data_IF_582040783972
#
_entry.id   IF_582040783972
#
_cell.length_a   1.000
_cell.length_b   1.000
_cell.length_c   1.000
_cell.angle_alpha   90.00
_cell.angle_beta   90.00
_cell.angle_gamma   90.00
#
_symmetry.space_group_name_H-M   'P 1'
#
loop_
_entity.id
_entity.type
_entity.pdbx_description
1 polymer ?
#
# COMPACT_ATOMS: atom_id res chain seq x y z
N UNK A 1 -26.78 2.38 -7.65
CA UNK A 1 -27.06 4.06 -7.79
C UNK A 1 -27.26 3.82 -6.23
N UNK A 2 -27.75 3.95 -5.29
CA UNK A 2 -27.31 4.28 -3.68
C UNK A 2 -25.83 4.52 -2.92
N UNK A 3 -24.88 3.30 -3.76
CA UNK A 3 -23.33 3.23 -4.00
C UNK A 3 -22.65 4.64 -4.05
N UNK A 4 -22.86 4.22 -5.25
CA UNK A 4 -22.23 5.26 -6.34
C UNK A 4 -22.67 7.02 -5.97
N UNK A 5 -24.04 7.23 -5.24
CA UNK A 5 -24.37 8.60 -4.51
C UNK A 5 -24.03 8.78 -3.80
N UNK A 6 -23.37 7.73 -2.74
CA UNK A 6 -22.66 7.84 -1.06
C UNK A 6 -21.00 8.25 -2.04
N UNK A 7 -20.51 7.37 -2.61
CA UNK A 7 -19.35 7.85 -2.90
C UNK A 7 -19.37 9.03 -3.70
N UNK A 8 -20.10 9.85 -4.72
CA UNK A 8 -19.91 11.14 -5.13
C UNK A 8 -20.29 12.36 -4.18
N UNK A 9 -20.91 11.73 -3.10
CA UNK A 9 -21.07 12.56 -2.12
C UNK A 9 -19.92 12.96 -1.03
N UNK A 10 -19.06 11.83 -0.73
CA UNK A 10 -18.07 12.07 0.20
C UNK A 10 -16.78 12.38 -0.37
N UNK A 11 -17.22 12.65 -1.99
CA UNK A 11 -15.84 12.80 -2.88
C UNK A 11 -16.52 14.46 -2.76
N UNK A 12 -17.20 14.89 -3.13
CA UNK A 12 -17.73 16.15 -3.21
C UNK A 12 -17.22 17.29 -1.61
N UNK A 13 -17.99 16.12 -0.30
CA UNK A 13 -17.42 16.81 0.67
C UNK A 13 -15.64 17.08 0.84
N UNK A 14 -15.25 16.14 0.69
CA UNK A 14 -13.89 15.87 0.75
C UNK A 14 -13.18 17.23 -0.56
N UNK A 15 -13.37 17.33 -1.52
CA UNK A 15 -12.90 18.14 -2.88
C UNK A 15 -13.27 19.70 -1.75
N UNK A 16 -14.25 20.14 -1.64
CA UNK A 16 -14.36 21.32 -0.76
C UNK A 16 -14.34 21.78 0.58
N UNK A 17 -13.46 20.51 1.16
CA UNK A 17 -13.63 20.91 2.35
C UNK A 17 -12.40 22.07 2.84
N UNK A 18 -11.56 21.94 1.33
CA UNK A 18 -10.59 23.07 1.66
C UNK A 18 -11.73 24.45 1.53
N UNK A 19 -12.48 24.83 0.77
CA UNK A 19 -13.31 26.22 0.08
C UNK A 19 -12.68 26.35 -1.27
N UNK A 20 -11.74 25.71 -1.86
CA UNK A 20 -11.36 26.34 -2.98
C UNK A 20 -11.51 25.23 -4.30
N UNK A 21 -12.02 23.97 -3.75
CA UNK A 21 -12.19 22.33 -5.40
C UNK A 21 -10.88 22.35 -5.10
N UNK A 22 -9.70 22.67 -3.81
CA UNK A 22 -8.47 21.71 -4.16
C UNK A 22 -8.46 20.56 -3.39
N UNK A 23 -9.53 20.44 -2.33
CA UNK A 23 -9.17 19.45 -1.64
C UNK A 23 -8.77 17.72 -2.50
N UNK A 24 -9.18 17.56 -3.93
CA UNK A 24 -9.24 16.23 -4.71
C UNK A 24 -7.93 16.08 -4.38
N UNK A 25 -7.13 17.74 -5.33
CA UNK A 25 -5.17 17.84 -5.18
C UNK A 25 -4.63 17.11 -3.90
N UNK A 26 -5.17 17.42 -2.79
CA UNK A 26 -4.29 17.04 -1.61
C UNK A 26 -4.96 15.42 -1.29
N UNK A 27 -5.11 14.85 -1.33
CA UNK A 27 -5.99 13.56 -1.32
C UNK A 27 -5.30 12.91 -2.64
N UNK A 28 -4.85 13.20 -3.72
CA UNK A 28 -4.31 12.32 -4.85
C UNK A 28 -3.03 11.59 -4.48
N UNK A 29 -2.21 12.18 -3.51
CA UNK A 29 -0.98 11.77 -2.92
C UNK A 29 -1.46 10.26 -2.10
N UNK A 30 -2.25 10.81 -1.49
CA UNK A 30 -2.67 9.58 -0.51
C UNK A 30 -3.61 7.99 -0.85
N UNK A 31 -4.56 8.75 -2.31
CA UNK A 31 -4.48 7.58 -2.97
C UNK A 31 -3.36 6.93 -4.12
N UNK A 32 -2.36 7.74 -4.08
CA UNK A 32 -1.23 6.94 -4.77
C UNK A 32 -0.44 6.12 -4.36
N UNK A 33 -0.14 6.12 -2.77
CA UNK A 33 0.63 5.53 -1.92
C UNK A 33 -0.78 4.58 -1.14
N UNK A 34 -2.08 4.40 -1.49
CA UNK A 34 -2.61 3.10 -1.18
C UNK A 34 -2.37 2.58 -2.54
N UNK A 35 -2.37 2.49 -3.72
CA UNK A 35 -2.41 1.74 -4.67
C UNK A 35 -0.80 1.21 -5.07
N UNK A 36 0.12 2.04 -4.52
CA UNK A 36 1.55 1.49 -4.34
C UNK A 36 1.48 0.21 -3.13
N UNK A 37 0.87 0.29 -1.92
CA UNK A 37 0.87 -0.82 -0.69
C UNK A 37 0.11 -1.85 -1.85
N UNK A 38 -0.91 -1.61 -2.73
CA UNK A 38 -1.73 -2.77 -3.02
C UNK A 38 -1.17 -3.47 -4.18
N UNK A 39 0.09 -2.68 -4.94
CA UNK A 39 0.48 -3.34 -5.70
C UNK A 39 2.03 -3.95 -5.00
N UNK A 40 2.33 -3.21 -4.04
CA UNK A 40 3.20 -4.30 -2.90
C UNK A 40 2.82 -5.33 -2.60
N UNK A 41 1.80 -5.67 -2.08
CA UNK A 41 0.76 -7.01 -1.72
C UNK A 41 1.07 -7.92 -2.76
N UNK A 42 0.55 -7.37 -4.20
CA UNK A 42 0.68 -8.35 -5.10
C UNK A 42 2.09 -9.22 -5.50
N UNK A 43 3.04 -8.02 -5.85
CA UNK A 43 4.45 -8.63 -5.85
C UNK A 43 4.50 -9.01 -4.67
N UNK A 44 4.25 -9.14 -3.25
CA UNK A 44 5.01 -9.80 -2.41
C UNK A 44 4.38 -11.43 -2.67
N UNK A 45 3.01 -11.18 -2.93
CA UNK A 45 2.05 -12.63 -3.04
C UNK A 45 2.91 -13.19 -4.58
N UNK A 46 3.27 -12.46 -5.02
CA UNK A 46 3.60 -13.21 -7.03
C UNK A 46 5.08 -13.52 -6.82
N UNK A 47 5.94 -12.56 -5.45
CA UNK A 47 7.33 -13.35 -4.86
C UNK A 47 7.09 -14.84 -4.47
N UNK A 48 6.36 -15.20 -3.35
CA UNK A 48 5.80 -16.33 -2.87
C UNK A 48 5.66 -17.29 -3.73
N UNK A 49 4.43 -16.82 -4.68
CA UNK A 49 4.18 -18.00 -5.82
C UNK A 49 5.28 -18.79 -6.32
N UNK A 50 6.43 -17.45 -7.43
CA UNK A 50 7.40 -17.90 -7.33
C UNK A 50 8.49 -18.58 -6.87
N UNK A 51 8.43 -18.29 -5.93
CA UNK A 51 9.60 -19.20 -4.64
C UNK A 51 9.18 -20.78 -4.31
N UNK A 52 7.45 -20.96 -4.06
CA UNK A 52 7.19 -22.29 -4.45
C UNK A 52 7.33 -22.68 -5.62
N UNK A 53 7.02 -22.19 -6.69
CA UNK A 53 7.21 -22.71 -8.11
C UNK A 53 9.13 -23.10 -8.30
N UNK A 54 9.89 -22.95 -6.97
CA UNK A 54 11.10 -22.78 -7.41
C UNK A 54 11.88 -22.25 -8.70
N UNK A 55 10.85 -20.84 -8.98
CA UNK A 55 11.69 -20.02 -10.20
C UNK A 55 12.10 -19.24 -9.87
N UNK A 56 13.01 -18.50 -10.53
CA UNK A 56 13.60 -17.16 -10.58
C UNK A 56 13.01 -16.34 -9.25
N UNK A 57 13.06 -15.40 -8.64
CA UNK A 57 11.73 -14.52 -8.23
C UNK A 57 12.35 -12.87 -8.09
N UNK A 58 13.72 -13.15 -8.53
CA UNK A 58 14.41 -11.98 -9.31
C UNK A 58 13.31 -11.09 -9.91
N UNK A 59 12.51 -11.64 -10.69
CA UNK A 59 11.52 -10.49 -11.06
C UNK A 59 10.27 -9.92 -10.67
N UNK A 60 10.10 -10.53 -9.63
CA UNK A 60 9.22 -10.19 -8.48
C UNK A 60 9.66 -9.34 -7.40
N UNK A 61 10.55 -9.87 -6.74
CA UNK A 61 11.37 -9.18 -5.88
C UNK A 61 12.44 -8.12 -6.10
N UNK A 62 12.94 -7.77 -7.39
CA UNK A 62 13.34 -6.38 -7.69
C UNK A 62 12.51 -5.48 -7.64
N UNK A 63 11.15 -5.20 -8.43
CA UNK A 63 10.05 -4.17 -9.01
C UNK A 63 9.72 -4.07 -7.09
N UNK A 64 9.22 -5.15 -6.31
CA UNK A 64 8.57 -4.97 -4.86
C UNK A 64 9.52 -4.00 -4.21
N UNK A 65 10.89 -4.52 -3.87
CA UNK A 65 11.74 -3.13 -3.21
C UNK A 65 11.98 -2.32 -3.77
N UNK A 66 12.05 -2.27 -4.95
CA UNK A 66 11.67 -0.44 -5.37
C UNK A 66 10.89 -0.13 -5.13
N UNK A 67 9.57 -1.00 -5.54
CA UNK A 67 8.45 0.19 -4.93
C UNK A 67 8.28 0.24 -3.41
N UNK A 68 8.78 -0.18 -2.30
CA UNK A 68 8.64 0.21 -0.99
C UNK A 68 9.74 1.15 -0.96
N UNK A 69 10.86 0.98 -1.19
CA UNK A 69 11.90 2.46 -1.08
C UNK A 69 11.22 3.79 -1.67
N UNK A 70 10.71 3.47 -2.93
CA UNK A 70 9.85 4.93 -3.12
C UNK A 70 8.50 5.19 -3.15
N UNK A 71 7.35 4.54 -2.45
CA UNK A 71 6.66 4.62 -1.51
C UNK A 71 7.05 5.34 -0.33
N UNK A 72 7.76 4.63 0.51
CA UNK A 72 8.35 5.33 1.99
C UNK A 72 9.27 6.19 1.78
N UNK A 73 9.83 6.63 0.69
CA UNK A 73 10.24 8.36 0.46
C UNK A 73 9.51 8.79 0.41
N UNK A 74 8.39 8.36 -0.16
CA UNK A 74 6.76 9.67 -1.19
C UNK A 74 6.14 10.10 0.51
N UNK A 75 6.27 8.86 1.02
CA UNK A 75 5.26 8.89 2.29
C UNK A 75 5.87 9.82 3.63
N UNK A 76 7.27 9.75 3.51
CA UNK A 76 7.26 10.97 4.87
C UNK A 76 7.58 11.88 4.03
N UNK A 77 7.93 12.38 3.43
CA UNK A 77 7.58 13.52 2.46
C UNK A 77 6.10 14.13 2.38
N UNK A 78 5.13 13.41 2.21
CA UNK A 78 3.69 13.61 2.52
C UNK A 78 3.36 13.92 3.92
N UNK A 79 4.31 13.09 4.77
CA UNK A 79 3.53 13.58 6.50
C UNK A 79 4.33 14.42 6.34
N UNK A 80 5.64 14.83 6.07
CA UNK A 80 5.95 16.08 6.63
C UNK A 80 5.03 17.46 6.51
N UNK A 81 4.95 17.47 4.78
CA UNK A 81 4.02 18.03 4.42
C UNK A 81 2.82 18.69 5.04
N UNK A 82 2.20 17.61 5.68
CA UNK A 82 0.93 17.67 6.05
C UNK A 82 0.78 17.76 7.78
N UNK A 83 1.83 17.74 8.27
CA UNK A 83 2.30 18.42 9.66
C UNK A 83 2.86 19.86 9.24
N UNK A 84 3.58 20.29 8.48
CA UNK A 84 4.00 21.88 8.46
C UNK A 84 2.86 22.64 7.87
N UNK A 85 1.80 21.93 6.70
CA UNK A 85 0.74 22.21 6.33
C UNK A 85 -0.45 22.96 7.03
N UNK A 86 -0.84 22.01 8.63
CA UNK A 86 -1.62 21.61 9.76
C UNK A 86 -2.73 21.35 9.29
N UNK A 87 -2.85 20.08 8.14
CA UNK A 87 -3.77 19.49 7.74
C UNK A 87 -3.96 17.91 8.21
N UNK A 88 -4.02 18.35 9.39
CA UNK A 88 -4.46 17.44 10.36
C UNK A 88 -5.17 15.57 9.93
N UNK A 89 -6.39 15.69 9.52
CA UNK A 89 -7.18 15.07 8.73
C UNK A 89 -5.91 13.64 7.79
N UNK A 90 -5.33 15.16 6.91
CA UNK A 90 -4.59 13.94 5.75
C UNK A 90 -3.25 13.45 6.64
N UNK A 91 -3.05 13.93 7.75
CA UNK A 91 -1.69 13.24 8.34
C UNK A 91 -1.92 12.21 9.01
N UNK A 92 -2.79 12.08 9.96
CA UNK A 92 -3.66 10.76 10.27
C UNK A 92 -3.56 9.94 9.41
N UNK A 93 -4.30 10.18 8.19
CA UNK A 93 -4.40 9.12 7.18
C UNK A 93 -3.02 8.48 6.51
N UNK A 94 -2.46 9.53 6.34
CA UNK A 94 -0.68 9.28 5.83
C UNK A 94 -0.29 8.40 6.98
N UNK A 95 -0.17 8.86 8.30
CA UNK A 95 0.50 7.74 9.51
C UNK A 95 0.08 6.44 9.29
N UNK A 96 -1.36 6.34 9.15
CA UNK A 96 -2.18 4.82 9.23
C UNK A 96 -1.71 4.50 7.80
N UNK A 97 -1.27 4.88 6.54
CA UNK A 97 -0.66 4.25 5.42
C UNK A 97 0.25 3.68 5.85
N UNK A 98 1.64 4.58 6.31
CA UNK A 98 3.01 4.37 6.31
C UNK A 98 3.01 3.43 7.22
N UNK A 99 2.17 3.33 8.02
CA UNK A 99 2.39 1.56 9.32
C UNK A 99 1.57 0.78 8.75
N UNK A 100 1.09 0.52 8.05
CA UNK A 100 0.89 -0.32 6.95
C UNK A 100 1.48 -0.75 6.18
N UNK A 101 2.39 0.05 5.25
CA UNK A 101 3.57 -0.37 4.66
C UNK A 101 4.71 -1.00 5.63
N UNK A 102 4.75 -0.06 6.67
CA UNK A 102 5.74 -1.14 7.87
C UNK A 102 5.20 -2.52 8.01
N UNK A 103 4.11 -2.97 8.57
CA UNK A 103 3.47 -3.80 8.61
C UNK A 103 4.03 -4.75 7.04
N UNK A 104 3.59 -4.40 6.01
CA UNK A 104 3.62 -5.26 4.62
C UNK A 104 5.36 -5.47 5.00
N UNK A 105 6.25 -4.67 4.66
CA UNK A 105 7.43 -5.36 5.13
C UNK A 105 8.06 -6.73 6.24
N UNK A 106 7.17 -6.15 7.08
CA UNK A 106 7.51 -7.28 8.37
C UNK A 106 7.01 -8.49 7.54
N UNK A 107 5.29 -8.28 7.35
CA UNK A 107 4.84 -9.81 6.84
C UNK A 107 6.00 -10.33 5.27
N UNK A 108 6.71 -9.43 4.30
CA UNK A 108 7.64 -9.77 3.68
C UNK A 108 8.49 -10.52 4.25
N UNK A 109 9.32 -10.26 5.34
CA UNK A 109 10.22 -11.15 6.07
C UNK A 109 10.05 -12.25 6.74
N UNK A 110 8.71 -12.31 7.52
CA UNK A 110 8.38 -13.72 7.75
C UNK A 110 8.01 -14.41 7.02
N UNK A 111 7.13 -14.06 5.71
CA UNK A 111 6.64 -14.92 4.90
C UNK A 111 7.93 -15.77 4.01
N UNK A 112 9.12 -14.96 3.66
CA UNK A 112 10.43 -15.11 3.44
C UNK A 112 11.23 -16.11 4.02
N UNK A 113 11.05 -16.05 5.92
CA UNK A 113 11.93 -16.85 6.33
C UNK A 113 10.82 -18.44 6.79
N UNK A 114 9.07 -18.03 6.47
CA UNK A 114 8.81 -19.51 6.43
C UNK A 114 8.99 -20.38 5.75
N UNK A 115 9.15 -19.65 4.55
CA UNK A 115 9.52 -20.82 3.37
C UNK A 115 10.90 -21.27 3.44
N UNK A 116 11.96 -20.64 4.06
CA UNK A 116 13.15 -20.93 3.91
C UNK A 116 13.16 -22.17 4.92
N UNK A 117 12.30 -22.08 6.36
CA UNK A 117 12.29 -23.37 7.13
C UNK A 117 11.37 -24.06 7.27
N UNK A 118 10.36 -24.23 5.99
CA UNK A 118 9.53 -25.58 5.46
C UNK A 118 8.82 -25.19 4.10
N UNK A 119 10.02 -26.16 3.72
CA UNK A 119 9.95 -25.95 2.17
C UNK A 119 8.97 -27.01 1.88
N UNK A 120 8.16 -27.90 2.30
CA UNK A 120 6.95 -28.60 1.95
C UNK A 120 5.27 -28.17 2.72
N UNK A 121 5.13 -26.80 3.67
CA UNK A 121 4.26 -26.11 3.42
C UNK A 121 3.14 -25.53 2.49
N UNK A 122 2.24 -26.73 2.27
CA UNK A 122 1.03 -26.05 1.16
C UNK A 122 0.62 -24.82 1.97
N UNK A 123 0.83 -23.98 1.57
CA UNK A 123 -0.53 -22.33 2.04
C UNK A 123 -1.44 -21.96 1.24
N UNK A 124 -2.56 -22.99 0.95
CA UNK A 124 -3.90 -23.40 0.08
C UNK A 124 -4.37 -24.87 0.04
N UNK A 125 -5.54 -24.88 0.58
CA UNK A 125 -5.71 -26.43 0.32
C UNK A 125 -6.08 -26.66 -1.08
N UNK A 126 -5.53 -27.68 -1.78
CA UNK A 126 -5.94 -27.74 -3.18
C UNK A 126 -7.47 -28.36 -3.02
N UNK A 127 -7.90 -26.73 -4.03
CA UNK A 127 -9.39 -27.05 -4.28
C UNK A 127 -9.82 -28.18 -5.65
N UNK A 128 -9.58 -29.39 -5.14
CA UNK A 128 -9.71 -30.27 -6.62
C UNK A 128 -11.09 -30.59 -6.56
#
# INVERSE_FOLDING_TARGET
>A
YTATFIAVITAMILAFYSGDGKGGMVLWPLFGATNQLLAGLALLVLTIYLLRKKRSIKAALIPFIFMVVMDGWAMLINIRNFATTGKVFLLILAIIIFALMIWMIVEALIATKTLERNPEVEPFPSFG
#
